data_IF_584984132210
#
_entry.id   IF_584984132210
#
_cell.length_a   1.000
_cell.length_b   1.000
_cell.length_c   1.000
_cell.angle_alpha   90.00
_cell.angle_beta   90.00
_cell.angle_gamma   90.00
#
_symmetry.space_group_name_H-M   'P 1'
#
loop_
_entity.id
_entity.type
_entity.pdbx_description
1 polymer ?
#
# COMPACT_ATOMS: atom_id res chain seq x y z
N UNK A 1 2.01 24.96 -11.75
CA UNK A 1 1.27 25.73 -10.93
C UNK A 1 1.94 25.54 -9.46
N UNK A 2 1.66 26.87 -8.82
CA UNK A 2 2.38 27.20 -7.25
C UNK A 2 2.10 26.88 -6.49
N UNK A 3 1.50 25.87 -5.40
CA UNK A 3 0.50 25.70 -4.60
C UNK A 3 0.41 26.86 -3.92
N UNK A 4 1.82 27.43 -3.15
CA UNK A 4 2.24 28.38 -1.81
C UNK A 4 1.41 29.34 -2.47
N UNK A 5 1.37 30.08 -3.41
CA UNK A 5 0.74 30.95 -4.22
C UNK A 5 -0.72 31.26 -4.32
N UNK A 6 -1.40 29.75 -3.95
CA UNK A 6 -2.70 29.89 -3.88
C UNK A 6 -3.32 30.06 -2.62
N UNK A 7 -4.78 30.80 -2.95
CA UNK A 7 -5.42 31.46 -1.64
C UNK A 7 -6.17 30.25 -0.88
N UNK A 8 -6.92 30.46 -0.12
CA UNK A 8 -7.95 29.25 1.07
C UNK A 8 -8.64 28.80 0.10
N UNK A 9 -9.17 29.61 -0.99
CA UNK A 9 -10.24 29.21 -1.36
C UNK A 9 -10.12 28.43 -3.03
N UNK A 10 -8.68 29.07 -3.62
CA UNK A 10 -8.20 28.10 -4.38
C UNK A 10 -7.89 26.60 -3.99
N UNK A 11 -7.08 26.58 -2.83
CA UNK A 11 -6.98 25.45 -1.85
C UNK A 11 -7.87 24.29 -1.70
N UNK A 12 -8.70 25.10 -1.57
CA UNK A 12 -10.17 23.96 -1.25
C UNK A 12 -10.86 23.46 -2.24
N UNK A 13 -10.76 24.11 -3.30
CA UNK A 13 -11.19 23.86 -4.52
C UNK A 13 -10.01 22.79 -5.87
N UNK A 14 -8.79 23.14 -5.03
CA UNK A 14 -7.91 21.93 -5.74
C UNK A 14 -8.06 20.56 -5.44
N UNK A 15 -8.48 20.23 -3.86
CA UNK A 15 -8.41 19.30 -3.30
C UNK A 15 -9.18 18.01 -4.15
N UNK A 16 -10.53 18.72 -4.54
CA UNK A 16 -11.35 17.43 -5.10
C UNK A 16 -10.95 17.29 -6.93
N UNK A 17 -10.20 18.14 -7.27
CA UNK A 17 -9.64 18.13 -8.81
C UNK A 17 -8.20 17.28 -8.66
N UNK A 18 -7.42 17.23 -7.53
CA UNK A 18 -6.68 16.64 -7.55
C UNK A 18 -7.00 14.92 -7.15
N UNK A 19 -8.42 14.77 -6.52
CA UNK A 19 -9.16 13.18 -6.48
C UNK A 19 -9.52 12.78 -7.67
N UNK A 20 -9.84 13.83 -8.87
CA UNK A 20 -10.49 13.00 -9.87
C UNK A 20 -9.11 13.03 -10.64
N UNK A 21 -8.30 13.10 -10.62
CA UNK A 21 -7.03 13.27 -11.72
C UNK A 21 -6.81 11.86 -11.16
N UNK A 22 -6.45 11.09 -9.86
CA UNK A 22 -5.87 10.18 -9.35
C UNK A 22 -6.66 9.19 -9.35
N UNK A 23 -7.87 9.53 -9.70
CA UNK A 23 -8.70 8.31 -10.06
C UNK A 23 -9.04 8.48 -11.59
N UNK A 24 -8.99 9.08 -12.40
CA UNK A 24 -9.09 9.41 -14.08
C UNK A 24 -7.43 8.27 -14.71
N UNK A 25 -6.31 8.78 -13.73
CA UNK A 25 -5.05 8.17 -14.11
C UNK A 25 -4.91 6.39 -13.49
N UNK A 26 -5.94 6.55 -12.53
CA UNK A 26 -5.97 4.49 -11.92
C UNK A 26 -4.86 5.04 -10.84
N UNK A 27 -4.76 5.92 -10.17
CA UNK A 27 -3.91 5.59 -9.02
C UNK A 27 -4.23 5.54 -7.92
N UNK A 28 -5.69 5.57 -7.79
CA UNK A 28 -6.20 5.06 -6.57
C UNK A 28 -7.76 4.59 -7.40
N UNK A 29 -8.57 3.99 -6.72
CA UNK A 29 -9.66 3.46 -7.21
C UNK A 29 -10.48 3.70 -6.20
N UNK A 30 -10.41 3.90 -4.95
CA UNK A 30 -11.66 4.50 -4.24
C UNK A 30 -11.29 5.54 -3.00
N UNK A 31 -12.53 5.90 -1.91
CA UNK A 31 -11.77 6.44 -0.90
C UNK A 31 -10.30 6.29 -0.12
N UNK A 32 -9.85 5.57 0.01
CA UNK A 32 -8.98 4.87 0.46
C UNK A 32 -7.50 4.87 0.00
N UNK A 33 -7.32 6.64 -0.04
CA UNK A 33 -6.35 7.03 -0.87
C UNK A 33 -5.09 6.68 -0.27
N UNK A 34 -4.72 6.36 1.27
CA UNK A 34 -3.21 6.22 1.23
C UNK A 34 -3.08 4.97 0.90
N UNK A 35 -3.91 3.76 1.25
CA UNK A 35 -4.21 2.03 0.73
C UNK A 35 -3.84 2.44 -0.61
N UNK A 36 -4.40 3.11 -1.26
CA UNK A 36 -4.21 2.68 -2.49
C UNK A 36 -3.07 3.12 -3.18
N UNK A 37 -2.53 4.35 -3.01
CA UNK A 37 -1.25 4.92 -3.21
C UNK A 37 -0.12 4.26 -2.53
N UNK A 38 -0.54 3.17 -1.66
CA UNK A 38 0.96 2.64 -1.28
C UNK A 38 0.93 1.08 -2.23
N UNK A 39 -0.62 0.87 -2.53
CA UNK A 39 -0.55 -0.54 -3.60
C UNK A 39 0.34 0.05 -5.15
N UNK A 40 -0.29 1.41 -5.41
CA UNK A 40 0.46 1.88 -6.84
C UNK A 40 2.09 1.90 -6.25
N UNK A 41 2.26 2.39 -6.09
CA UNK A 41 3.77 2.62 -5.18
C UNK A 41 4.47 1.70 -5.15
N UNK A 42 4.45 0.38 -4.58
CA UNK A 42 5.02 -0.73 -4.77
C UNK A 42 4.74 -1.52 -5.70
N UNK A 43 3.60 -1.46 -6.86
CA UNK A 43 3.45 -1.74 -8.36
C UNK A 43 5.00 -1.18 -9.14
N UNK A 44 4.76 -0.02 -8.71
CA UNK A 44 5.88 0.87 -9.72
C UNK A 44 6.69 0.48 -9.49
N UNK A 45 7.29 0.28 -7.88
CA UNK A 45 8.56 0.09 -7.61
C UNK A 45 9.70 -1.14 -7.72
N UNK A 46 8.09 -2.29 -8.00
CA UNK A 46 8.39 -3.60 -8.66
C UNK A 46 8.50 -3.68 -9.92
N UNK A 47 8.15 -3.19 -10.76
CA UNK A 47 8.09 -2.66 -12.15
C UNK A 47 9.49 -2.55 -12.61
N UNK A 48 9.65 -1.61 -12.09
CA UNK A 48 11.21 -0.65 -12.42
C UNK A 48 12.38 -1.39 -11.43
N UNK A 49 12.34 -2.03 -10.65
CA UNK A 49 13.60 -3.05 -9.94
C UNK A 49 14.04 -4.19 -10.64
N UNK A 50 14.67 -4.73 -11.91
CA UNK A 50 15.04 -5.70 -12.17
C UNK A 50 15.20 -6.69 -11.21
N UNK A 51 15.34 -6.47 -10.22
CA UNK A 51 16.09 -7.77 -8.84
C UNK A 51 14.51 -8.15 -8.68
N UNK A 52 13.20 -7.41 -8.98
CA UNK A 52 11.99 -7.77 -8.28
C UNK A 52 10.69 -8.15 -9.54
N UNK A 53 9.97 -9.07 -8.83
CA UNK A 53 9.09 -9.91 -9.91
C UNK A 53 7.99 -8.43 -9.88
N UNK A 54 7.66 -8.57 -10.98
CA UNK A 54 6.20 -7.43 -11.62
C UNK A 54 4.91 -7.65 -11.02
N UNK A 55 4.26 -7.18 -10.22
CA UNK A 55 3.25 -7.32 -9.35
C UNK A 55 1.92 -6.95 -10.28
N UNK A 56 0.93 -7.67 -10.61
CA UNK A 56 -0.32 -7.21 -10.92
C UNK A 56 -1.11 -7.21 -9.39
N UNK A 57 -1.95 -6.25 -9.46
CA UNK A 57 -3.16 -5.73 -8.12
C UNK A 57 -3.96 -6.70 -8.61
N UNK A 58 -4.59 -6.85 -7.32
CA UNK A 58 -5.85 -7.84 -7.02
C UNK A 58 -6.73 -6.82 -7.24
N UNK A 59 -8.05 -7.57 -7.32
CA UNK A 59 -9.51 -6.57 -7.48
C UNK A 59 -9.38 -6.33 -5.70
N UNK A 60 -9.84 -5.51 -5.08
CA UNK A 60 -10.08 -4.41 -3.75
C UNK A 60 -10.94 -6.06 -2.54
N UNK A 61 -11.40 -6.71 -3.37
CA UNK A 61 -12.81 -7.61 -2.85
C UNK A 61 -11.57 -8.65 -1.97
N UNK A 62 -10.37 -9.00 -2.28
CA UNK A 62 -9.56 -10.33 -2.55
C UNK A 62 -9.02 -10.04 -0.94
N UNK A 63 -9.30 -11.31 0.06
CA UNK A 63 -9.02 -10.86 1.19
C UNK A 63 -7.37 -10.93 1.28
N UNK A 64 -6.66 -10.04 2.31
CA UNK A 64 -5.15 -10.34 2.17
C UNK A 64 -4.20 -10.58 1.30
N UNK A 65 -4.55 -10.78 -0.11
CA UNK A 65 -3.71 -10.25 -0.84
C UNK A 65 -4.16 -9.67 -1.85
N UNK A 66 -2.98 -8.52 -2.10
CA UNK A 66 -3.33 -7.04 -2.97
C UNK A 66 -2.68 -7.32 -4.77
N UNK A 67 -1.50 -8.23 -4.68
CA UNK A 67 -0.91 -8.63 -5.67
C UNK A 67 -0.60 -9.55 -5.70
N UNK A 68 -0.57 -10.01 -7.08
CA UNK A 68 0.52 -11.23 -7.16
C UNK A 68 1.43 -11.06 -8.48
N UNK A 69 2.79 -11.76 -8.24
CA UNK A 69 3.54 -11.73 -9.39
C UNK A 69 3.13 -13.00 -10.18
N UNK A 70 3.82 -13.09 -11.77
CA UNK A 70 4.09 -13.82 -12.30
C UNK A 70 3.98 -15.41 -12.02
N UNK A 71 5.06 -15.69 -10.73
CA UNK A 71 5.19 -17.11 -10.53
C UNK A 71 4.15 -17.48 -9.21
N UNK A 72 2.83 -16.53 -9.43
CA UNK A 72 1.53 -16.63 -8.34
C UNK A 72 2.01 -16.63 -6.91
N UNK A 73 3.27 -15.89 -6.55
CA UNK A 73 3.43 -15.38 -5.42
C UNK A 73 2.47 -14.41 -4.83
N UNK A 74 1.78 -14.28 -3.63
CA UNK A 74 0.36 -13.42 -2.98
C UNK A 74 1.62 -12.83 -2.28
N UNK A 75 1.10 -11.39 -2.81
CA UNK A 75 1.50 -10.47 -1.68
C UNK A 75 0.20 -9.30 -1.04
N UNK A 76 0.54 -9.03 0.09
CA UNK A 76 -0.32 -8.56 0.65
C UNK A 76 0.38 -7.34 1.37
N UNK A 77 -0.33 -5.72 1.11
CA UNK A 77 0.35 -4.48 0.99
C UNK A 77 -0.13 -3.61 1.43
N UNK A 78 0.74 -3.36 2.81
CA UNK A 78 0.19 -2.25 3.53
C UNK A 78 1.12 -0.97 3.84
N UNK A 79 0.09 -0.37 3.99
CA UNK A 79 0.99 1.76 3.77
C UNK A 79 0.15 1.49 5.41
N UNK A 80 2.17 2.29 5.56
CA UNK A 80 2.00 2.68 7.17
C UNK A 80 2.76 4.00 7.82
N UNK A 81 2.43 4.90 8.69
CA UNK A 81 2.33 6.02 8.72
C UNK A 81 2.97 6.18 10.20
N UNK A 82 3.72 6.82 10.46
CA UNK A 82 4.94 7.16 11.90
C UNK A 82 3.62 6.86 13.03
N UNK A 83 2.52 6.95 12.91
CA UNK A 83 1.26 6.74 13.51
C UNK A 83 0.40 5.82 14.19
N UNK A 84 0.57 5.07 12.87
CA UNK A 84 -0.66 4.01 12.69
C UNK A 84 0.45 2.64 11.59
N UNK A 85 0.02 1.23 12.40
CA UNK A 85 0.47 0.38 11.81
C UNK A 85 -1.12 -0.46 11.05
N UNK A 86 -0.65 -0.84 10.02
CA UNK A 86 -1.87 -1.40 9.16
C UNK A 86 -2.83 -2.52 10.49
N UNK A 87 -3.87 -3.12 10.35
CA UNK A 87 -4.19 -4.25 10.64
C UNK A 87 -5.12 -5.19 9.76
N UNK A 88 -5.07 -6.28 9.82
CA UNK A 88 -5.62 -7.77 9.21
C UNK A 88 -6.43 -8.20 9.82
N UNK A 89 -7.96 -7.85 9.76
CA UNK A 89 -8.91 -7.96 10.11
C UNK A 89 -8.50 -9.25 9.85
N UNK A 90 -8.38 -10.16 9.03
CA UNK A 90 -9.32 -11.31 8.04
C UNK A 90 -8.31 -12.21 8.49
N UNK A 91 -7.06 -12.24 9.33
CA UNK A 91 -6.07 -13.16 9.82
C UNK A 91 -6.49 -13.22 11.25
N UNK A 92 -6.52 -14.50 11.50
CA UNK A 92 -6.44 -14.88 13.03
C UNK A 92 -5.20 -14.05 13.95
N UNK A 93 -6.08 -14.47 14.75
CA UNK A 93 -4.87 -13.66 16.08
C UNK A 93 -3.84 -14.43 16.40
N UNK A 94 -3.82 -15.76 16.58
CA UNK A 94 -2.71 -16.77 16.56
C UNK A 94 -1.95 -17.70 15.44
N UNK A 95 -0.98 -17.81 15.14
CA UNK A 95 -0.72 -18.69 14.45
C UNK A 95 -1.38 -19.85 13.96
N UNK A 96 -2.40 -20.24 12.94
CA UNK A 96 -2.98 -21.18 12.63
C UNK A 96 -2.34 -22.72 12.02
N UNK A 97 -1.17 -21.98 11.46
CA UNK A 97 -0.52 -22.60 10.51
C UNK A 97 -1.01 -22.93 9.03
N UNK A 98 -1.88 -22.00 8.89
CA UNK A 98 -2.38 -21.47 7.26
C UNK A 98 -1.06 -20.29 6.69
N UNK A 99 -0.91 -20.58 5.69
CA UNK A 99 0.06 -18.92 5.49
C UNK A 99 -0.83 -18.41 4.20
N UNK A 100 -1.04 -17.64 4.48
CA UNK A 100 -1.94 -16.21 3.91
C UNK A 100 -1.49 -15.55 2.88
N UNK A 101 -0.01 -15.44 2.70
CA UNK A 101 0.70 -14.77 1.64
C UNK A 101 1.49 -15.26 1.75
N UNK A 102 2.27 -15.29 1.02
CA UNK A 102 4.36 -15.64 0.73
C UNK A 102 4.91 -14.08 1.24
N UNK A 103 4.62 -12.90 0.53
CA UNK A 103 5.12 -11.70 0.96
C UNK A 103 3.79 -10.69 1.55
N UNK A 104 4.95 -9.59 2.51
CA UNK A 104 4.42 -8.62 3.11
C UNK A 104 5.01 -7.36 2.49
N UNK A 105 4.88 -6.32 1.73
CA UNK A 105 4.77 -5.06 1.25
C UNK A 105 4.53 -4.14 2.14
N UNK A 106 5.74 -3.38 3.55
CA UNK A 106 5.17 -2.26 4.15
C UNK A 106 5.56 -1.05 3.07
N UNK A 107 5.12 -0.11 2.81
CA UNK A 107 4.90 1.20 2.19
C UNK A 107 5.18 2.61 3.22
N UNK A 108 5.86 2.44 3.57
CA UNK A 108 5.86 3.48 5.22
C UNK A 108 6.35 5.44 4.96
N UNK A 109 5.26 5.50 5.14
CA UNK A 109 5.24 7.25 4.77
C UNK A 109 5.42 7.96 5.90
N UNK A 110 5.54 9.30 6.39
CA UNK A 110 6.55 10.08 6.68
C UNK A 110 4.99 10.42 7.74
N UNK A 111 4.35 10.81 9.21
CA UNK A 111 3.27 11.70 9.65
C UNK A 111 2.93 12.58 8.87
N UNK A 112 3.26 13.21 7.49
CA UNK A 112 3.15 14.16 6.48
C UNK A 112 2.92 13.70 5.34
N UNK A 113 2.91 12.40 5.24
CA UNK A 113 2.41 11.15 4.12
C UNK A 113 3.37 11.37 3.05
N UNK A 114 4.42 11.96 3.25
CA UNK A 114 5.94 11.53 2.47
C UNK A 114 6.32 9.91 2.30
N UNK A 115 6.72 9.47 1.18
CA UNK A 115 6.89 7.87 1.31
C UNK A 115 8.34 8.21 1.70
N UNK A 116 8.84 7.70 2.91
CA UNK A 116 9.93 7.18 3.18
C UNK A 116 11.05 5.63 3.01
N UNK A 117 10.26 4.51 2.89
CA UNK A 117 11.16 3.41 2.13
C UNK A 117 9.91 2.71 2.21
N UNK A 118 10.26 1.31 1.32
CA UNK A 118 9.55 0.36 1.10
C UNK A 118 10.06 -1.11 1.61
N UNK A 119 9.39 -1.93 2.67
CA UNK A 119 9.69 -2.96 2.84
C UNK A 119 9.01 -4.26 2.82
N UNK A 120 9.74 -5.11 2.25
CA UNK A 120 9.66 -6.61 2.14
C UNK A 120 9.74 -7.89 2.85
N UNK A 121 8.71 -8.22 3.66
CA UNK A 121 8.74 -9.48 4.53
C UNK A 121 8.23 -10.93 4.16
N UNK A 122 8.87 -11.71 4.50
CA UNK A 122 8.41 -13.03 4.31
C UNK A 122 7.44 -13.64 5.42
N UNK A 123 6.19 -14.59 4.60
CA UNK A 123 5.29 -14.53 5.67
C UNK A 123 5.99 -14.86 7.01
N UNK A 124 6.73 -15.71 7.49
CA UNK A 124 7.89 -15.92 8.43
C UNK A 124 8.08 -15.06 9.38
N UNK A 125 8.90 -13.98 8.67
CA UNK A 125 9.46 -12.52 9.21
C UNK A 125 7.75 -12.02 9.76
N UNK A 126 6.92 -11.66 9.23
CA UNK A 126 5.64 -11.09 9.75
C UNK A 126 5.17 -11.84 11.04
N UNK A 127 5.44 -13.32 10.86
CA UNK A 127 4.49 -13.87 11.86
C UNK A 127 5.55 -13.75 13.24
N UNK A 128 6.88 -13.27 13.19
CA UNK A 128 8.11 -13.05 14.12
C UNK A 128 7.55 -11.71 14.68
N UNK A 129 7.85 -11.15 13.89
CA UNK A 129 7.52 -9.68 13.75
C UNK A 129 6.17 -9.44 14.90
N UNK A 130 4.88 -9.58 14.24
CA UNK A 130 3.58 -9.50 14.93
C UNK A 130 3.86 -10.26 16.48
N UNK A 131 4.44 -11.29 16.75
CA UNK A 131 4.71 -11.82 18.05
C UNK A 131 5.50 -11.06 18.86
N UNK A 132 6.62 -10.06 18.22
CA UNK A 132 7.26 -9.03 19.10
C UNK A 132 6.68 -7.82 20.12
N UNK A 133 4.84 -7.90 19.55
CA UNK A 133 4.35 -6.38 19.98
C UNK A 133 3.38 -6.71 20.79
#
# INVERSE_FOLDING_TARGET
MNIEELNNDELIDLYPKLLDQLKNRGIIRTKNIIGELGEYIAKREYKYNPNLPELQLNLSSTKNIDATSIKGERYAIKSLSTKQTGVFPSLPLEDDGVVYFEYLILVIFSKDYVLKEILELTWKEFLCFRKMK
#
